data_IF_317367779899
#
_entry.id   IF_317367779899
#
_cell.length_a   1.000
_cell.length_b   1.000
_cell.length_c   1.000
_cell.angle_alpha   90.00
_cell.angle_beta   90.00
_cell.angle_gamma   90.00
#
_symmetry.space_group_name_H-M   'P 1'
#
loop_
_entity.id
_entity.type
_entity.pdbx_description
1 polymer ?
#
# COMPACT_ATOMS: atom_id res chain seq x y z
N UNK A 1 9.03 8.28 -56.11
CA UNK A 1 9.68 7.59 -56.69
C UNK A 1 10.64 6.46 -55.51
N UNK A 2 9.52 5.14 -55.46
CA UNK A 2 9.84 4.31 -53.97
C UNK A 2 9.95 4.63 -52.90
N UNK A 3 8.99 3.96 -51.90
CA UNK A 3 8.52 2.66 -51.42
C UNK A 3 9.70 2.05 -51.27
N UNK A 4 9.66 2.12 -49.52
CA UNK A 4 9.93 0.82 -48.76
C UNK A 4 9.04 0.80 -47.67
N UNK A 5 7.92 -0.26 -47.54
CA UNK A 5 7.38 -0.45 -46.08
C UNK A 5 8.16 -1.43 -45.72
N UNK A 6 8.54 -1.54 -44.08
CA UNK A 6 8.15 -3.22 -43.69
C UNK A 6 7.31 -3.51 -42.44
N UNK A 7 6.61 -4.02 -42.76
CA UNK A 7 5.63 -4.55 -41.75
C UNK A 7 6.08 -5.22 -41.00
N UNK A 8 5.83 -5.26 -39.65
CA UNK A 8 6.49 -6.28 -38.39
C UNK A 8 5.15 -7.84 -38.57
N UNK A 9 6.16 -8.65 -38.89
CA UNK A 9 5.72 -9.98 -38.83
C UNK A 9 4.33 -11.38 -37.82
N UNK A 10 3.46 -11.37 -38.47
CA UNK A 10 2.13 -11.81 -37.07
C UNK A 10 2.68 -13.72 -36.85
N UNK A 11 3.88 -13.64 -36.64
CA UNK A 11 4.19 -15.27 -36.25
C UNK A 11 4.54 -15.56 -34.80
N UNK A 12 4.18 -14.60 -33.64
CA UNK A 12 5.16 -14.82 -32.42
C UNK A 12 3.93 -15.27 -31.40
N UNK A 13 2.53 -15.25 -32.03
CA UNK A 13 1.28 -15.40 -30.97
C UNK A 13 0.89 -16.88 -30.35
N UNK A 14 1.70 -17.78 -30.67
CA UNK A 14 1.75 -19.16 -30.67
C UNK A 14 2.53 -20.26 -30.03
N UNK A 15 3.23 -19.78 -28.76
CA UNK A 15 3.69 -21.20 -27.98
C UNK A 15 4.18 -20.61 -26.51
N UNK A 16 2.93 -20.84 -25.28
CA UNK A 16 2.84 -20.55 -24.22
C UNK A 16 2.06 -21.22 -23.31
N UNK A 17 1.14 -22.01 -23.83
CA UNK A 17 -0.42 -22.69 -22.80
C UNK A 17 0.59 -24.03 -22.80
N UNK A 18 1.18 -24.72 -21.69
CA UNK A 18 0.96 -25.70 -21.10
C UNK A 18 1.74 -25.76 -20.05
N UNK A 19 1.53 -26.64 -19.36
CA UNK A 19 2.00 -27.65 -18.27
C UNK A 19 3.27 -27.04 -17.11
N UNK A 20 2.69 -26.84 -15.77
CA UNK A 20 3.03 -27.05 -14.71
C UNK A 20 2.00 -27.44 -13.74
N UNK A 21 2.52 -29.05 -13.72
CA UNK A 21 1.51 -29.93 -12.00
C UNK A 21 0.57 -29.68 -11.46
N UNK A 22 0.04 -30.47 -11.24
CA UNK A 22 -0.11 -31.97 -10.56
C UNK A 22 0.64 -32.27 -9.46
N UNK A 23 0.16 -32.13 -8.17
CA UNK A 23 0.64 -33.16 -7.13
C UNK A 23 0.50 -32.69 -5.89
N UNK A 24 -1.01 -34.07 -5.39
CA UNK A 24 -0.99 -34.52 -3.87
C UNK A 24 -1.15 -33.69 -2.88
N UNK A 25 -2.46 -34.31 -1.85
CA UNK A 25 -2.72 -34.50 -0.98
C UNK A 25 -3.95 -34.29 -0.19
N UNK A 26 -4.39 -35.43 0.30
CA UNK A 26 -5.31 -36.32 1.39
C UNK A 26 -5.94 -35.47 2.18
N UNK A 27 -7.39 -35.86 2.29
CA UNK A 27 -8.17 -35.33 3.54
C UNK A 27 -9.31 -36.27 3.12
N UNK A 28 -9.41 -37.95 4.01
CA UNK A 28 -10.60 -38.82 4.36
C UNK A 28 -11.57 -38.62 4.34
N UNK A 29 -12.64 -39.07 3.87
CA UNK A 29 -14.46 -38.91 4.59
C UNK A 29 -14.37 -39.21 6.12
N UNK A 30 -15.83 -39.20 6.46
CA UNK A 30 -16.79 -39.88 5.84
C UNK A 30 -18.55 -39.23 5.93
N UNK A 31 -19.52 -40.03 4.97
CA UNK A 31 -20.49 -39.35 5.02
C UNK A 31 -21.66 -40.37 6.18
N UNK A 32 -22.16 -40.21 7.07
CA UNK A 32 -23.22 -40.88 7.93
C UNK A 32 -24.22 -40.10 8.64
N UNK A 33 -25.57 -40.16 8.82
CA UNK A 33 -26.66 -41.11 8.39
C UNK A 33 -27.55 -41.66 9.81
N UNK A 34 -28.11 -40.94 9.99
CA UNK A 34 -29.20 -41.33 11.13
C UNK A 34 -30.57 -40.15 11.24
N UNK A 35 -32.16 -39.97 10.66
CA UNK A 35 -32.58 -41.64 10.65
C UNK A 35 -33.42 -41.03 12.09
N UNK A 36 -34.55 -40.34 10.85
CA UNK A 36 -36.30 -40.89 11.77
C UNK A 36 -37.52 -41.22 10.83
N UNK A 37 -37.75 -41.96 10.72
CA UNK A 37 -38.93 -42.47 9.38
C UNK A 37 -40.02 -42.45 10.68
N UNK A 38 -41.02 -42.33 10.41
CA UNK A 38 -42.09 -42.95 11.08
C UNK A 38 -43.37 -41.33 10.95
N UNK A 39 -44.41 -41.44 9.69
CA UNK A 39 -45.56 -42.18 9.88
C UNK A 39 -46.94 -41.36 10.52
N UNK A 40 -47.55 -41.34 9.66
CA UNK A 40 -48.99 -41.46 10.07
C UNK A 40 -49.36 -39.35 9.35
N UNK A 41 -49.92 -38.93 7.95
CA UNK A 41 -50.90 -39.58 7.43
C UNK A 41 -52.05 -40.09 8.63
N UNK A 42 -53.03 -39.29 8.75
CA UNK A 42 -54.66 -39.74 9.21
C UNK A 42 -54.77 -38.27 9.79
N UNK A 43 -56.09 -37.90 9.33
CA UNK A 43 -57.03 -37.34 10.35
C UNK A 43 -57.66 -35.98 9.63
N UNK A 44 -57.92 -35.78 8.53
CA UNK A 44 -59.15 -34.99 8.21
C UNK A 44 -60.33 -35.20 9.34
N UNK A 45 -60.66 -34.84 10.46
CA UNK A 45 -61.72 -34.90 11.46
C UNK A 45 -62.27 -33.52 11.79
N UNK A 46 -63.52 -33.49 10.86
CA UNK A 46 -64.67 -32.65 11.57
C UNK A 46 -65.47 -32.72 12.49
N UNK A 47 -65.11 -31.57 13.56
CA UNK A 47 -66.22 -31.41 14.61
C UNK A 47 -65.86 -32.13 16.18
N UNK A 48 -65.83 -31.31 16.87
CA UNK A 48 -66.52 -30.81 18.46
C UNK A 48 -66.96 -29.44 18.97
N UNK A 49 -67.86 -29.23 18.68
CA UNK A 49 -67.56 -27.53 19.39
C UNK A 49 -68.61 -27.69 21.00
N UNK A 50 -67.09 -28.18 21.54
CA UNK A 50 -67.64 -28.12 23.23
C UNK A 50 -66.79 -28.51 23.96
N UNK A 51 -65.77 -27.24 24.59
CA UNK A 51 -64.49 -27.41 25.37
C UNK A 51 -64.85 -25.81 26.54
N UNK A 52 -64.90 -26.04 27.68
CA UNK A 52 -65.22 -24.89 28.36
C UNK A 52 -63.61 -24.24 28.36
N UNK A 53 -64.28 -22.95 28.08
CA UNK A 53 -63.19 -21.82 28.72
C UNK A 53 -61.59 -22.15 29.26
N UNK A 54 -60.88 -21.88 28.75
CA UNK A 54 -59.39 -21.92 28.88
C UNK A 54 -58.85 -20.63 29.16
N UNK A 55 -58.84 -20.04 30.29
CA UNK A 55 -58.08 -18.43 30.34
C UNK A 55 -57.01 -18.09 29.06
N UNK A 56 -56.99 -17.60 28.18
CA UNK A 56 -56.12 -16.90 27.47
C UNK A 56 -54.65 -16.86 28.22
N UNK A 57 -53.83 -18.08 28.41
CA UNK A 57 -52.55 -17.72 28.72
C UNK A 57 -51.89 -17.18 27.75
N UNK A 58 -51.37 -16.11 28.63
CA UNK A 58 -50.29 -15.09 27.77
C UNK A 58 -49.50 -15.40 26.83
N UNK A 59 -49.61 -15.29 25.77
CA UNK A 59 -48.35 -16.44 24.83
C UNK A 59 -46.94 -16.55 25.26
N UNK A 60 -46.47 -17.58 25.77
CA UNK A 60 -45.32 -17.10 26.60
C UNK A 60 -43.97 -16.74 25.23
N UNK A 61 -44.55 -17.06 24.15
CA UNK A 61 -43.70 -16.39 22.70
C UNK A 61 -43.69 -14.89 22.70
N UNK A 62 -44.84 -14.11 23.41
CA UNK A 62 -44.48 -12.54 23.94
C UNK A 62 -44.00 -12.25 24.60
N UNK A 63 -43.75 -12.81 25.97
CA UNK A 63 -43.13 -12.73 26.61
C UNK A 63 -41.64 -13.14 26.50
N UNK A 64 -41.05 -14.01 25.68
CA UNK A 64 -39.40 -14.27 24.99
C UNK A 64 -39.16 -13.28 24.23
N UNK A 65 -40.06 -12.83 23.40
CA UNK A 65 -39.66 -12.08 22.19
C UNK A 65 -39.64 -10.34 23.18
N UNK A 66 -40.62 -10.22 24.21
CA UNK A 66 -40.44 -8.64 25.02
C UNK A 66 -39.11 -8.98 25.49
N UNK A 67 -38.59 -10.08 26.63
CA UNK A 67 -37.39 -10.28 27.04
C UNK A 67 -36.36 -9.60 26.05
N UNK A 68 -36.09 -10.76 24.48
CA UNK A 68 -35.17 -10.48 23.55
C UNK A 68 -34.88 -9.05 23.63
N UNK A 69 -36.19 -8.29 22.97
CA UNK A 69 -35.98 -7.12 22.61
C UNK A 69 -35.52 -6.17 23.73
N UNK A 70 -35.82 -6.49 25.27
CA UNK A 70 -35.38 -5.40 26.24
C UNK A 70 -33.53 -5.89 26.53
N UNK A 71 -32.88 -6.62 25.85
CA UNK A 71 -31.62 -7.52 26.43
C UNK A 71 -30.95 -6.58 24.55
N UNK A 72 -31.38 -6.74 23.92
CA UNK A 72 -31.00 -5.77 22.42
C UNK A 72 -31.08 -4.81 22.85
N UNK A 73 -32.08 -3.69 23.07
CA UNK A 73 -32.06 -2.17 23.68
C UNK A 73 -30.99 -2.26 24.21
N UNK A 74 -31.37 -3.19 25.71
CA UNK A 74 -29.93 -2.77 26.45
C UNK A 74 -28.69 -2.85 25.80
N UNK A 75 -28.28 -3.57 24.87
CA UNK A 75 -26.51 -3.49 24.94
C UNK A 75 -26.06 -2.53 23.51
N UNK A 76 -27.54 -1.84 23.04
CA UNK A 76 -27.17 -0.96 21.99
C UNK A 76 -27.42 0.59 22.32
N UNK A 77 -28.02 0.32 23.56
CA UNK A 77 -28.12 1.90 24.72
C UNK A 77 -26.48 1.71 25.27
N UNK A 78 -25.97 0.52 25.57
CA UNK A 78 -24.57 0.69 26.28
C UNK A 78 -23.53 1.02 25.39
N UNK A 79 -23.19 0.12 24.24
CA UNK A 79 -22.42 0.98 23.22
C UNK A 79 -22.44 2.49 22.97
N UNK A 80 -23.83 2.90 23.00
CA UNK A 80 -24.02 4.08 22.47
C UNK A 80 -23.17 5.27 23.68
N UNK A 81 -23.33 4.64 24.76
CA UNK A 81 -23.16 5.62 25.84
C UNK A 81 -21.22 5.70 25.93
N UNK A 82 -20.62 4.31 25.57
CA UNK A 82 -19.03 3.98 25.65
C UNK A 82 -18.72 5.14 24.37
N UNK A 83 -19.48 4.73 23.36
CA UNK A 83 -19.28 5.29 22.27
C UNK A 83 -18.83 7.37 22.64
N UNK A 84 -19.85 7.64 23.34
CA UNK A 84 -19.62 9.00 23.47
C UNK A 84 -18.63 9.50 24.76
N UNK A 85 -18.57 8.61 25.71
CA UNK A 85 -17.49 8.69 27.24
C UNK A 85 -16.21 8.43 26.17
N UNK A 86 -15.49 7.79 25.22
CA UNK A 86 -14.57 7.58 24.24
C UNK A 86 -14.05 8.55 23.64
N UNK A 87 -14.40 9.81 24.51
CA UNK A 87 -14.24 11.58 23.58
C UNK A 87 -12.74 11.14 23.20
N UNK A 88 -12.25 10.88 22.03
CA UNK A 88 -10.82 11.06 21.52
C UNK A 88 -10.35 12.74 22.33
N UNK A 89 -9.55 12.27 23.32
CA UNK A 89 -8.34 12.78 24.23
C UNK A 89 -7.81 13.40 23.20
N UNK A 90 -7.56 14.20 22.02
CA UNK A 90 -6.44 14.82 21.62
C UNK A 90 -5.87 15.39 22.28
N UNK A 91 -4.86 14.30 23.22
CA UNK A 91 -3.54 14.80 23.38
C UNK A 91 -3.13 15.49 22.44
N UNK A 92 -3.12 16.79 23.08
CA UNK A 92 -2.99 18.06 22.59
C UNK A 92 -1.14 17.86 23.04
N UNK A 93 -0.38 16.93 22.07
CA UNK A 93 0.85 17.00 21.74
C UNK A 93 1.13 18.48 21.55
N UNK A 94 1.28 19.68 22.61
CA UNK A 94 1.89 20.61 22.59
C UNK A 94 3.64 20.51 22.25
N UNK A 95 4.03 19.77 21.30
CA UNK A 95 5.48 19.84 20.83
C UNK A 95 6.48 21.25 21.51
N UNK A 96 6.17 21.60 22.56
CA UNK A 96 6.96 22.16 23.39
C UNK A 96 8.26 22.16 22.95
N UNK A 97 8.99 22.76 21.81
CA UNK A 97 10.38 22.73 21.42
C UNK A 97 10.38 23.24 22.68
N UNK A 98 11.68 22.83 23.53
CA UNK A 98 12.55 23.62 24.25
C UNK A 98 13.16 24.19 23.25
N UNK A 99 12.51 25.94 22.82
CA UNK A 99 13.67 26.93 22.60
C UNK A 99 13.79 27.72 23.94
N UNK A 100 14.61 26.58 24.64
CA UNK A 100 15.26 27.29 25.99
C UNK A 100 15.74 28.53 25.49
N UNK A 101 15.74 30.02 25.66
CA UNK A 101 16.66 31.06 25.41
C UNK A 101 17.57 30.66 26.62
N UNK A 102 18.90 30.31 25.80
CA UNK A 102 19.72 30.48 26.97
C UNK A 102 21.37 30.04 25.87
N UNK A 103 21.20 28.42 25.54
CA UNK A 103 22.84 28.44 25.69
C UNK A 103 23.07 28.11 23.89
N UNK A 104 21.78 27.66 22.63
CA UNK A 104 22.31 27.25 21.29
C UNK A 104 22.64 28.28 20.24
N UNK A 105 22.24 29.54 20.57
CA UNK A 105 22.00 30.20 19.59
C UNK A 105 23.69 31.12 19.44
N UNK A 106 24.49 30.81 20.68
CA UNK A 106 25.86 31.53 20.40
C UNK A 106 26.83 30.40 19.48
N UNK A 107 26.40 29.06 19.52
CA UNK A 107 26.66 27.83 18.40
C UNK A 107 26.21 28.21 16.77
N UNK A 108 25.30 28.27 16.76
CA UNK A 108 24.30 29.06 15.50
C UNK A 108 24.88 29.65 14.80
N UNK A 109 25.28 30.91 15.39
CA UNK A 109 26.15 32.19 15.16
C UNK A 109 27.45 31.99 14.49
N UNK A 110 28.20 31.31 15.69
CA UNK A 110 29.28 30.93 14.92
C UNK A 110 29.90 30.07 14.11
N UNK A 111 28.90 28.96 13.76
CA UNK A 111 28.20 28.12 12.42
C UNK A 111 28.21 28.95 11.41
N UNK A 112 27.08 29.80 11.44
CA UNK A 112 26.82 31.01 10.92
C UNK A 112 27.99 31.46 10.02
N UNK A 113 28.86 32.28 10.78
CA UNK A 113 30.14 32.91 10.64
C UNK A 113 31.21 32.06 9.81
N UNK A 114 31.83 31.01 10.57
CA UNK A 114 32.12 30.19 10.05
C UNK A 114 31.81 29.60 8.22
N UNK A 115 30.36 29.43 8.16
CA UNK A 115 30.17 29.03 6.46
C UNK A 115 30.32 30.28 5.55
N UNK A 116 29.73 31.38 6.01
CA UNK A 116 29.78 32.37 5.36
C UNK A 116 31.72 33.22 5.24
N UNK A 117 32.70 32.64 6.49
CA UNK A 117 33.93 32.71 6.03
C UNK A 117 34.60 32.11 4.96
N UNK A 118 33.86 30.78 4.61
CA UNK A 118 34.06 29.74 3.78
C UNK A 118 34.03 30.16 2.71
N UNK A 119 32.67 30.68 2.65
CA UNK A 119 32.08 30.82 0.81
C UNK A 119 32.85 32.36 0.73
N UNK A 120 33.14 33.16 1.46
CA UNK A 120 33.77 34.32 1.23
C UNK A 120 35.16 34.09 0.80
N UNK A 121 35.74 33.15 1.01
CA UNK A 121 37.52 32.58 0.80
C UNK A 121 37.56 31.66 -0.40
N UNK A 122 36.25 30.95 -0.86
CA UNK A 122 36.02 30.08 -2.10
C UNK A 122 35.85 31.07 -2.96
N UNK A 123 35.31 32.20 -3.39
CA UNK A 123 34.47 32.99 -4.40
C UNK A 123 35.88 33.78 -4.70
N UNK A 124 37.03 33.55 -4.05
CA UNK A 124 38.17 34.25 -5.01
C UNK A 124 38.62 33.13 -6.32
N UNK A 125 37.97 32.90 -7.23
CA UNK A 125 38.39 32.15 -8.26
C UNK A 125 39.92 32.55 -8.75
N UNK A 126 40.60 31.49 -8.41
CA UNK A 126 41.89 31.44 -8.79
C UNK A 126 42.22 31.38 -10.13
N UNK A 127 42.17 32.98 -10.45
CA UNK A 127 42.43 32.89 -11.91
C UNK A 127 44.40 32.41 -12.47
N UNK A 128 43.98 31.14 -13.18
CA UNK A 128 44.98 30.60 -13.35
C UNK A 128 45.92 30.83 -14.24
N UNK A 129 47.05 31.95 -14.06
CA UNK A 129 47.80 32.83 -15.02
C UNK A 129 48.03 31.74 -16.56
N UNK A 130 47.69 32.49 -17.30
CA UNK A 130 47.78 31.30 -18.68
C UNK A 130 49.16 31.02 -19.03
N UNK A 131 50.06 31.29 -17.96
CA UNK A 131 51.64 31.12 -18.30
C UNK A 131 51.92 29.58 -18.23
N UNK A 132 50.55 29.44 -16.78
CA UNK A 132 50.77 27.99 -16.29
C UNK A 132 49.69 26.70 -17.27
N UNK A 133 49.19 27.42 -18.22
CA UNK A 133 48.45 26.19 -18.71
C UNK A 133 49.39 25.92 -20.42
N UNK A 134 50.05 24.96 -19.98
CA UNK A 134 51.19 24.78 -21.17
C UNK A 134 50.17 23.54 -21.87
N UNK A 135 49.67 22.75 -21.30
CA UNK A 135 48.84 21.60 -21.74
C UNK A 135 47.07 21.85 -22.17
N UNK A 136 46.29 21.97 -23.66
CA UNK A 136 45.37 22.15 -23.51
C UNK A 136 44.70 20.85 -23.31
N UNK A 137 44.11 20.57 -22.72
CA UNK A 137 43.28 19.41 -21.73
C UNK A 137 42.68 18.51 -22.72
N UNK A 138 42.07 19.33 -24.33
CA UNK A 138 41.05 19.00 -25.35
C UNK A 138 42.16 18.26 -26.05
N UNK A 139 43.30 18.74 -26.51
CA UNK A 139 44.78 17.83 -26.73
C UNK A 139 45.01 16.52 -26.11
N UNK A 140 44.11 15.26 -26.32
CA UNK A 140 44.71 14.19 -26.23
C UNK A 140 45.61 13.79 -27.36
N UNK A 141 47.04 13.62 -26.95
CA UNK A 141 47.79 13.39 -27.86
C UNK A 141 47.00 12.17 -28.98
N UNK A 142 47.89 12.83 -30.16
CA UNK A 142 48.05 11.70 -31.12
C UNK A 142 48.61 10.67 -30.78
N UNK A 143 48.16 9.62 -30.07
CA UNK A 143 48.81 8.16 -29.66
C UNK A 143 49.20 7.44 -30.68
N UNK A 144 50.13 6.89 -31.48
CA UNK A 144 50.72 6.41 -32.39
C UNK A 144 49.89 5.41 -32.50
N UNK A 145 49.83 5.03 -34.01
CA UNK A 145 48.06 3.80 -34.50
C UNK A 145 48.23 2.63 -33.91
N UNK A 146 48.02 2.67 -32.42
CA UNK A 146 47.85 1.24 -31.96
C UNK A 146 46.32 1.19 -32.85
N UNK A 147 46.38 0.13 -33.79
CA UNK A 147 45.14 -0.23 -34.22
C UNK A 147 44.06 0.12 -33.15
N UNK A 148 42.77 0.68 -33.03
CA UNK A 148 41.43 0.52 -31.87
C UNK A 148 41.23 -0.66 -32.30
N UNK A 149 41.32 -1.97 -32.07
CA UNK A 149 40.61 -2.77 -31.82
C UNK A 149 39.46 -1.92 -31.01
N UNK A 150 38.04 -1.85 -32.06
CA UNK A 150 37.07 -1.14 -31.82
C UNK A 150 36.29 -2.23 -30.26
N UNK A 151 36.84 -1.25 -29.03
CA UNK A 151 36.51 -2.09 -27.63
C UNK A 151 34.92 -2.33 -27.80
N UNK A 152 34.72 -4.02 -28.22
CA UNK A 152 33.44 -4.28 -28.49
C UNK A 152 32.43 -3.83 -27.71
N UNK A 153 31.47 -2.78 -28.02
CA UNK A 153 30.53 -1.90 -27.86
C UNK A 153 28.99 -2.57 -27.70
N UNK A 154 29.40 -4.15 -27.29
CA UNK A 154 28.60 -5.12 -27.14
C UNK A 154 28.58 -4.96 -25.22
N UNK A 155 28.61 -4.16 -24.80
CA UNK A 155 27.98 -4.32 -23.33
C UNK A 155 26.87 -4.65 -23.38
N UNK A 156 26.78 -6.05 -22.86
CA UNK A 156 25.59 -6.72 -23.65
C UNK A 156 24.36 -6.57 -22.95
N UNK A 157 23.12 -6.76 -24.43
CA UNK A 157 22.14 -5.86 -24.21
C UNK A 157 21.23 -6.66 -22.70
N UNK A 158 22.01 -7.32 -22.11
CA UNK A 158 21.87 -8.19 -21.07
C UNK A 158 22.35 -7.39 -19.59
N UNK A 159 23.81 -6.40 -19.60
CA UNK A 159 23.97 -5.33 -18.67
C UNK A 159 23.01 -4.37 -18.98
N UNK A 160 22.67 -3.77 -20.12
CA UNK A 160 21.94 -2.45 -20.18
C UNK A 160 20.42 -2.96 -19.25
N UNK A 161 19.42 -4.15 -19.23
CA UNK A 161 18.67 -4.61 -18.77
C UNK A 161 18.89 -4.50 -17.61
N UNK A 162 19.81 -5.21 -16.89
CA UNK A 162 20.06 -5.61 -15.42
C UNK A 162 20.17 -3.47 -14.88
N UNK A 163 20.76 -2.82 -15.73
CA UNK A 163 20.88 -1.42 -15.33
C UNK A 163 19.65 -0.84 -15.18
N UNK A 164 18.94 -1.15 -15.74
CA UNK A 164 17.32 -0.10 -15.85
C UNK A 164 16.46 -1.13 -14.83
N UNK A 165 16.70 -2.27 -14.61
CA UNK A 165 15.86 -2.85 -13.74
C UNK A 165 16.57 -2.13 -12.05
N UNK A 166 17.59 -2.48 -12.15
CA UNK A 166 18.29 -1.85 -10.65
C UNK A 166 18.02 0.05 -10.42
N UNK A 167 18.41 0.65 -11.47
CA UNK A 167 17.57 2.00 -11.36
C UNK A 167 16.00 2.11 -10.77
N UNK A 168 15.21 1.08 -11.98
CA UNK A 168 14.02 1.66 -11.34
C UNK A 168 13.43 0.87 -9.79
N UNK A 169 14.16 0.21 -9.70
CA UNK A 169 13.98 -0.64 -8.63
C UNK A 169 14.01 0.50 -6.66
N UNK A 170 15.24 1.32 -7.65
CA UNK A 170 15.99 2.30 -6.70
C UNK A 170 14.48 3.36 -6.76
N UNK A 171 14.17 3.72 -7.87
CA UNK A 171 12.86 4.99 -8.07
C UNK A 171 11.86 4.55 -7.47
N UNK A 172 11.40 2.97 -7.36
CA UNK A 172 10.13 2.83 -6.59
C UNK A 172 10.63 2.74 -5.67
N UNK A 173 11.66 2.37 -4.92
CA UNK A 173 11.91 2.34 -3.44
C UNK A 173 11.63 3.95 -3.09
N UNK A 174 12.56 4.56 -3.36
CA UNK A 174 12.77 6.13 -3.49
C UNK A 174 11.45 6.76 -2.96
N UNK A 175 10.29 6.46 -4.03
CA UNK A 175 9.35 7.12 -3.95
C UNK A 175 8.10 6.00 -3.03
N UNK A 176 8.65 5.05 -2.18
CA UNK A 176 7.72 4.22 -1.62
C UNK A 176 8.08 5.22 0.23
N UNK A 177 9.02 5.17 0.28
CA UNK A 177 10.24 5.98 1.18
C UNK A 177 9.36 7.56 1.42
N UNK A 178 8.67 8.22 0.16
CA UNK A 178 8.54 9.73 0.26
C UNK A 178 7.26 9.50 0.65
N UNK A 179 6.23 8.46 0.83
CA UNK A 179 5.12 8.29 0.90
C UNK A 179 4.43 8.18 2.01
N UNK A 180 3.73 8.66 2.68
CA UNK A 180 3.09 8.75 4.47
C UNK A 180 1.90 8.42 3.72
N UNK A 181 1.40 7.55 4.89
CA UNK A 181 -0.55 7.16 5.44
C UNK A 181 -0.47 7.70 6.25
N UNK A 182 -1.48 9.17 6.03
CA UNK A 182 -2.14 9.98 7.35
C UNK A 182 -2.89 9.38 7.92
N UNK A 183 -4.34 8.92 6.83
CA UNK A 183 -5.10 7.94 8.28
C UNK A 183 -6.35 7.29 6.61
N UNK A 184 -6.70 6.35 7.64
CA UNK A 184 -8.01 5.68 6.65
C UNK A 184 -9.10 5.48 6.92
N UNK A 185 -10.02 5.79 6.26
CA UNK A 185 -11.60 6.20 6.42
C UNK A 185 -12.23 4.49 6.36
N UNK A 186 -12.58 4.20 7.19
CA UNK A 186 -13.21 2.53 7.02
C UNK A 186 -14.88 3.27 6.79
N UNK A 187 -15.13 2.43 6.12
CA UNK A 187 -16.75 2.55 5.54
C UNK A 187 -17.16 1.15 4.19
N UNK A 188 -17.84 1.93 3.85
CA UNK A 188 -18.68 0.43 2.23
C UNK A 188 -17.46 0.63 1.41
N UNK A 189 -17.47 1.99 1.30
CA UNK A 189 -16.02 2.22 0.32
C UNK A 189 -15.10 2.69 0.91
N UNK A 190 -13.99 1.84 1.47
CA UNK A 190 -12.71 2.91 2.07
C UNK A 190 -12.15 3.49 1.14
N UNK A 191 -11.38 4.80 1.94
CA UNK A 191 -10.58 5.46 1.79
C UNK A 191 -9.12 5.56 2.61
N UNK A 192 -7.96 5.93 1.55
CA UNK A 192 -6.89 6.17 2.22
C UNK A 192 -6.52 7.55 1.64
N UNK A 193 -6.01 8.19 2.97
CA UNK A 193 -5.28 9.46 2.37
C UNK A 193 -3.45 9.32 2.34
N UNK A 194 -2.97 9.29 1.46
CA UNK A 194 -1.66 9.42 1.03
C UNK A 194 -1.09 10.32 0.66
N UNK A 195 -0.19 11.34 1.51
CA UNK A 195 0.96 12.24 1.38
C UNK A 195 -0.63 13.57 1.49
N UNK A 196 -1.69 12.97 2.25
CA UNK A 196 -2.95 14.56 2.11
C UNK A 196 -3.39 14.58 0.75
N UNK A 197 -3.72 13.12 -0.03
CA UNK A 197 -4.37 13.32 -0.84
C UNK A 197 -5.26 11.92 -0.75
N UNK A 198 -6.87 12.08 -0.56
CA UNK A 198 -7.74 11.16 -0.71
C UNK A 198 -7.38 10.11 -2.08
N UNK A 199 -7.54 8.21 -1.92
CA UNK A 199 -7.37 7.35 -2.24
C UNK A 199 -8.17 6.22 -2.48
N UNK A 200 -8.64 5.83 -3.02
CA UNK A 200 -9.48 4.54 -3.56
C UNK A 200 -9.12 2.88 -3.63
N UNK A 201 -9.47 2.08 -3.60
CA UNK A 201 -9.02 0.68 -4.07
C UNK A 201 -9.28 1.05 -5.92
N UNK A 202 -7.71 0.73 -6.63
CA UNK A 202 -7.54 0.60 -7.95
C UNK A 202 -7.37 2.24 -8.53
N UNK A 203 -6.81 3.44 -7.52
CA UNK A 203 -6.29 4.47 -8.23
C UNK A 203 -4.36 4.41 -7.99
N UNK A 204 -3.88 5.06 -8.82
CA UNK A 204 -2.93 5.24 -8.49
C UNK A 204 -1.89 6.32 -7.84
N UNK A 205 -1.02 5.94 -6.81
CA UNK A 205 -0.59 6.61 -6.43
C UNK A 205 1.14 7.29 -6.41
N UNK A 206 1.33 8.70 -6.88
CA UNK A 206 2.78 8.95 -7.31
C UNK A 206 2.79 8.01 -8.38
N UNK A 207 2.20 7.54 -9.14
CA UNK A 207 2.05 7.48 -11.03
C UNK A 207 2.73 6.09 -10.85
N UNK A 208 3.23 5.25 -9.50
CA UNK A 208 3.91 4.54 -9.95
C UNK A 208 3.36 3.04 -9.19
N UNK A 209 2.89 3.29 -8.16
CA UNK A 209 1.93 2.72 -7.55
C UNK A 209 0.23 2.18 -7.52
N UNK A 210 -0.37 1.12 -7.28
CA UNK A 210 -1.96 1.06 -7.49
C UNK A 210 -2.14 0.40 -5.91
N UNK A 211 -3.39 1.21 -5.59
CA UNK A 211 -3.90 0.50 -4.47
C UNK A 211 -4.56 -0.85 -4.41
N UNK A 212 -4.45 -1.82 -4.01
CA UNK A 212 -5.23 -3.01 -4.42
C UNK A 212 -5.43 -3.80 -3.38
N UNK A 213 -5.51 -3.19 -2.01
CA UNK A 213 -6.60 -3.34 -0.96
C UNK A 213 -5.76 -2.13 0.14
N UNK A 214 -7.01 -1.86 0.92
CA UNK A 214 -7.00 -0.84 2.24
C UNK A 214 -7.56 -1.76 3.24
N UNK A 215 -6.81 -2.00 4.40
CA UNK A 215 -7.03 -2.46 5.64
C UNK A 215 -7.26 -1.41 6.62
N UNK A 216 -7.69 -2.02 8.05
CA UNK A 216 -8.03 -0.73 9.18
C UNK A 216 -7.04 0.50 9.13
N UNK A 217 -5.02 -0.36 9.15
CA UNK A 217 -4.44 0.55 9.60
C UNK A 217 -3.14 0.71 8.50
N UNK A 218 -3.63 -0.13 7.33
CA UNK A 218 -2.15 -0.46 6.23
C UNK A 218 -2.93 -0.42 5.38
N UNK A 219 -2.39 -0.27 4.16
CA UNK A 219 -2.31 -0.40 2.60
C UNK A 219 -1.73 -0.79 2.06
N UNK A 220 -1.88 -1.93 1.17
CA UNK A 220 -1.57 -2.81 0.37
C UNK A 220 -1.15 -2.45 -1.15
N UNK A 221 0.00 -1.80 -1.86
CA UNK A 221 -0.01 -1.04 -2.39
C UNK A 221 0.94 -1.96 -3.87
N UNK A 222 0.32 -1.70 -4.74
CA UNK A 222 0.83 -2.76 -5.92
C UNK A 222 2.04 -1.61 -6.61
N UNK A 223 3.29 -2.37 -6.89
CA UNK A 223 4.19 -1.51 -7.78
C UNK A 223 4.74 -2.93 -8.96
N UNK A 224 4.78 -3.20 -10.20
CA UNK A 224 4.93 -4.23 -10.66
C UNK A 224 5.13 -5.75 -11.06
N UNK A 225 4.02 -5.71 -9.61
CA UNK A 225 3.47 -7.16 -9.56
C UNK A 225 4.12 -7.29 -8.11
N UNK A 226 5.14 -6.41 -7.56
CA UNK A 226 5.20 -6.69 -6.01
C UNK A 226 4.64 -5.50 -4.98
N UNK A 227 3.96 -6.80 -4.19
CA UNK A 227 3.06 -5.78 -2.92
C UNK A 227 4.04 -5.41 -1.61
N UNK A 228 3.39 -4.02 -1.64
CA UNK A 228 4.06 -3.26 -0.70
C UNK A 228 3.14 -2.97 0.18
N UNK A 229 3.37 -3.00 1.59
CA UNK A 229 2.28 -2.66 2.63
C UNK A 229 3.08 -1.41 3.69
N UNK A 230 2.12 -0.35 3.43
CA UNK A 230 2.14 0.72 4.12
C UNK A 230 1.44 0.73 5.36
N UNK A 231 1.82 0.96 6.47
CA UNK A 231 1.29 1.47 7.67
C UNK A 231 1.20 2.86 8.25
N UNK A 232 0.20 2.79 9.25
CA UNK A 232 0.27 4.07 10.17
C UNK A 232 1.14 4.13 10.78
N UNK A 233 2.29 5.27 10.88
CA UNK A 233 2.81 5.51 11.79
C UNK A 233 4.59 5.32 11.95
N UNK A 234 5.03 3.90 10.47
CA UNK A 234 6.05 3.49 10.08
C UNK A 234 6.93 4.50 9.48
N UNK A 235 7.77 5.02 9.57
CA UNK A 235 9.03 6.09 8.64
C UNK A 235 9.92 4.87 8.20
#
# INVERSE_FOLDING_TARGET
MMMFGSEPSADEAQLGLNAIAEGAGNAETPPEGTGNAGQALVGLEAGDPTSPGRKPGMQSGLMVLALVVAVAGGVLIMMRQYALQGGLQFVNVNIDYPIGAGDKRIADDLEHDRVMSGLRRSELLVQIPLEEIQRNPFQLGEKPEETVTVPDTRLSEAEILRRQREQRDREVRATLSALRLNSIISGHIPIARISGRPYRIGDTVADVFIIRSIHARSVDLDADGEIFTLSIGER
#
